data_IF_462131316076
#
_entry.id   IF_462131316076
#
_cell.length_a   1.000
_cell.length_b   1.000
_cell.length_c   1.000
_cell.angle_alpha   90.00
_cell.angle_beta   90.00
_cell.angle_gamma   90.00
#
_symmetry.space_group_name_H-M   'P 1'
#
loop_
_entity.id
_entity.type
_entity.pdbx_description
1 polymer ?
#
# COMPACT_ATOMS: atom_id res chain seq x y z
N UNK A 1 -9.30 -10.40 0.24
CA UNK A 1 -8.35 -11.24 0.62
C UNK A 1 -8.70 -11.71 2.14
N UNK A 2 -8.51 -13.25 2.13
CA UNK A 2 -8.42 -13.38 3.73
C UNK A 2 -7.58 -12.92 4.37
N UNK A 3 -7.26 -13.27 5.31
CA UNK A 3 -5.66 -12.94 5.97
C UNK A 3 -4.49 -13.98 5.62
N UNK A 4 -4.81 -15.47 5.50
CA UNK A 4 -3.58 -16.11 4.99
C UNK A 4 -3.49 -15.91 3.67
N UNK A 5 -4.68 -16.06 2.32
CA UNK A 5 -4.30 -15.47 1.62
C UNK A 5 -2.91 -14.33 1.02
N UNK A 6 -3.34 -13.73 1.95
CA UNK A 6 -2.55 -11.96 2.05
C UNK A 6 -1.39 -12.36 2.22
N UNK A 7 -1.10 -13.20 3.51
CA UNK A 7 0.28 -13.40 4.21
C UNK A 7 0.97 -14.44 2.73
N UNK A 8 0.64 -15.25 2.67
CA UNK A 8 1.01 -15.99 1.60
C UNK A 8 1.63 -15.74 0.34
N UNK A 9 0.49 -14.33 0.02
CA UNK A 9 1.03 -13.58 -1.33
C UNK A 9 2.50 -12.75 -1.05
N UNK A 10 2.37 -12.45 -0.27
CA UNK A 10 3.38 -11.68 0.66
C UNK A 10 4.63 -12.52 0.71
N UNK A 11 4.32 -13.54 0.89
CA UNK A 11 5.82 -14.30 1.17
C UNK A 11 6.21 -14.65 -0.29
N UNK A 12 5.31 -14.91 -0.94
CA UNK A 12 5.85 -14.92 -2.12
C UNK A 12 6.42 -14.24 -3.46
N UNK A 13 5.28 -13.40 -3.15
CA UNK A 13 6.21 -11.51 -3.74
C UNK A 13 7.67 -11.23 -3.54
N UNK A 14 8.14 -11.53 -1.83
CA UNK A 14 9.48 -11.45 -1.50
C UNK A 14 10.52 -12.24 -2.17
N UNK A 15 10.05 -13.41 -1.92
CA UNK A 15 10.81 -14.65 -2.61
C UNK A 15 11.04 -14.47 -3.95
N UNK A 16 10.15 -14.26 -4.94
CA UNK A 16 10.24 -13.95 -6.34
C UNK A 16 11.34 -12.71 -6.26
N UNK A 17 11.80 -11.90 -5.71
CA UNK A 17 11.72 -10.72 -5.67
C UNK A 17 13.45 -10.92 -5.35
N UNK A 18 13.72 -11.92 -4.33
CA UNK A 18 15.04 -11.67 -3.23
C UNK A 18 15.76 -13.52 -4.33
N UNK A 19 14.75 -14.50 -4.85
CA UNK A 19 15.51 -15.26 -5.64
C UNK A 19 16.23 -14.82 -7.31
N UNK A 20 15.41 -13.73 -7.48
CA UNK A 20 15.93 -13.39 -9.35
C UNK A 20 16.30 -11.78 -9.28
N UNK A 21 16.56 -11.41 -7.90
CA UNK A 21 17.15 -9.98 -8.05
C UNK A 21 16.12 -9.12 -9.23
N UNK A 22 15.02 -8.94 -8.66
CA UNK A 22 13.90 -8.37 -9.44
C UNK A 22 13.49 -7.28 -9.30
N UNK A 23 13.05 -6.43 -9.72
CA UNK A 23 12.27 -5.00 -9.04
C UNK A 23 11.00 -5.24 -9.39
N UNK A 24 10.35 -5.50 -8.22
CA UNK A 24 8.64 -5.26 -8.41
C UNK A 24 7.89 -4.17 -8.05
N UNK A 25 7.14 -3.66 -9.43
CA UNK A 25 6.15 -2.61 -9.84
C UNK A 25 4.57 -2.70 -9.12
N UNK A 26 3.80 -2.46 -8.09
CA UNK A 26 2.41 -3.16 -8.15
C UNK A 26 1.73 -1.85 -7.78
N UNK A 27 0.55 -2.15 -8.43
CA UNK A 27 -0.75 -1.54 -7.70
C UNK A 27 -1.71 -2.38 -7.29
N UNK A 28 -2.02 -1.82 -6.11
CA UNK A 28 -2.59 -2.69 -4.95
C UNK A 28 -3.74 -1.49 -3.91
N UNK A 29 -4.60 -2.15 -3.59
CA UNK A 29 -5.57 -1.83 -2.73
C UNK A 29 -5.65 -1.76 -0.81
N UNK A 30 -4.90 -3.20 -1.10
CA UNK A 30 -4.71 -4.20 -0.06
C UNK A 30 -3.86 -3.52 1.35
N UNK A 31 -3.61 -2.56 2.66
CA UNK A 31 -2.72 -1.93 2.90
C UNK A 31 -1.80 -2.70 3.62
N UNK A 32 -2.63 -3.96 3.84
CA UNK A 32 -1.38 -5.44 4.84
C UNK A 32 -0.74 -5.88 3.77
N UNK A 33 -0.94 -6.06 2.16
CA UNK A 33 0.17 -6.31 0.92
C UNK A 33 1.28 -5.34 1.20
N UNK A 34 0.64 -3.74 0.83
CA UNK A 34 0.89 -2.61 0.51
C UNK A 34 2.20 -2.23 1.45
N UNK A 35 2.32 -2.05 3.01
CA UNK A 35 2.72 -1.73 3.45
C UNK A 35 4.25 -3.21 4.55
N UNK A 36 3.94 -4.58 3.90
CA UNK A 36 4.57 -5.48 4.08
C UNK A 36 5.44 -5.61 3.24
N UNK A 37 5.46 -5.67 1.94
CA UNK A 37 6.45 -5.88 1.00
C UNK A 37 7.33 -4.42 0.31
N UNK A 38 6.59 -3.29 0.39
CA UNK A 38 6.87 -2.08 -0.41
C UNK A 38 8.13 -1.50 0.47
N UNK A 39 8.94 -0.83 -0.52
CA UNK A 39 10.42 -0.11 0.20
C UNK A 39 9.70 1.48 0.11
N UNK A 40 9.26 1.57 -0.78
CA UNK A 40 8.41 2.87 -1.64
C UNK A 40 7.30 3.06 -1.83
N UNK A 41 6.23 3.76 -1.57
CA UNK A 41 4.88 3.63 -1.86
C UNK A 41 4.27 4.99 -2.61
N UNK A 42 3.96 5.18 -3.72
CA UNK A 42 3.19 6.27 -4.35
C UNK A 42 1.65 6.03 -3.75
N UNK A 43 1.01 7.29 -3.33
CA UNK A 43 -1.07 7.08 -3.15
C UNK A 43 -1.05 8.31 -4.23
N UNK A 44 -1.96 7.60 -4.58
CA UNK A 44 -2.91 8.55 -5.55
C UNK A 44 -4.26 8.74 -5.32
N UNK A 45 -4.87 9.62 -5.44
CA UNK A 45 -6.42 10.03 -5.28
C UNK A 45 -6.79 10.63 -6.44
N UNK A 46 -7.83 10.71 -6.98
CA UNK A 46 -8.10 11.03 -8.32
C UNK A 46 -7.50 11.24 -9.50
N UNK A 47 -6.78 10.39 -9.20
CA UNK A 47 -5.46 10.47 -10.59
C UNK A 47 -3.88 11.45 -9.97
N UNK A 48 -4.39 11.86 -8.67
CA UNK A 48 -3.45 13.22 -8.60
C UNK A 48 -2.51 12.35 -7.60
N UNK A 49 -1.34 12.80 -7.14
CA UNK A 49 -0.19 12.00 -6.54
C UNK A 49 -0.45 12.76 -4.69
N UNK A 50 -0.74 12.38 -3.58
CA UNK A 50 -1.28 12.82 -2.50
C UNK A 50 -0.38 13.01 -1.52
N UNK A 51 0.98 11.30 -1.46
CA UNK A 51 1.46 11.49 -0.99
C UNK A 51 2.94 10.68 -1.77
N UNK A 52 3.68 10.34 -1.30
CA UNK A 52 5.02 9.35 -1.55
C UNK A 52 6.13 9.11 -0.48
N UNK A 53 6.34 8.10 -0.22
CA UNK A 53 7.28 7.67 0.57
C UNK A 53 7.40 6.25 1.54
N UNK A 54 8.39 5.79 2.35
CA UNK A 54 8.39 4.64 2.75
C UNK A 54 6.85 4.13 3.83
N UNK A 55 6.10 3.19 4.24
CA UNK A 55 5.66 2.28 4.67
C UNK A 55 5.16 3.15 5.86
N UNK A 56 6.33 3.71 6.70
CA UNK A 56 5.68 4.29 8.17
C UNK A 56 5.37 5.58 7.61
N UNK A 57 5.82 6.38 6.84
CA UNK A 57 5.81 7.75 6.55
C UNK A 57 4.27 7.97 5.95
N UNK A 58 3.75 6.63 4.60
CA UNK A 58 2.55 6.47 3.81
C UNK A 58 1.77 6.31 5.32
N UNK A 59 1.45 5.36 6.19
CA UNK A 59 0.59 5.12 6.87
C UNK A 59 0.26 5.80 7.96
N UNK A 60 1.36 6.92 8.38
CA UNK A 60 1.28 8.27 9.49
C UNK A 60 0.52 9.30 8.75
N UNK A 61 0.44 9.31 7.06
CA UNK A 61 -0.18 10.59 6.28
C UNK A 61 -1.43 10.59 6.49
N UNK A 62 -1.60 11.72 6.99
CA UNK A 62 -3.60 12.31 7.13
C UNK A 62 -4.07 12.78 6.06
N UNK A 63 -3.41 12.63 5.08
CA UNK A 63 -4.05 12.97 3.39
C UNK A 63 -4.35 11.54 3.15
N UNK A 64 -3.36 10.34 3.49
CA UNK A 64 -3.71 8.91 3.19
C UNK A 64 -4.78 8.40 3.93
N UNK A 65 -5.21 8.64 5.23
CA UNK A 65 -5.35 8.40 6.04
C UNK A 65 -7.28 8.68 5.74
N UNK A 66 -7.27 9.99 5.29
CA UNK A 66 -8.94 10.57 4.85
C UNK A 66 -8.57 10.03 3.74
N UNK A 67 -8.17 9.61 2.40
CA UNK A 67 -8.42 9.42 1.11
C UNK A 67 -8.92 7.72 1.54
N UNK A 68 -8.38 6.72 2.20
CA UNK A 68 -8.34 5.33 2.47
C UNK A 68 -9.97 5.13 3.33
N UNK A 69 -9.81 6.00 3.98
CA UNK A 69 -11.47 5.64 5.01
C UNK A 69 -12.98 6.05 4.56
N UNK A 70 -12.04 7.11 3.43
CA UNK A 70 -13.30 8.08 3.16
C UNK A 70 -13.68 9.62 4.18
N UNK A 71 -13.66 10.14 3.70
CA UNK A 71 -14.23 11.59 3.98
C UNK A 71 -16.02 10.86 4.81
N UNK A 72 -15.98 10.74 6.03
CA UNK A 72 -17.13 10.50 6.24
C UNK A 72 -18.05 12.19 6.40
N UNK A 73 -18.39 12.45 4.70
CA UNK A 73 -19.54 13.68 4.91
C UNK A 73 -20.15 13.97 6.50
N UNK A 74 -19.84 14.64 7.22
CA UNK A 74 -20.90 15.57 8.52
C UNK A 74 -21.34 15.91 7.40
N UNK A 75 -22.41 15.30 6.76
CA UNK A 75 -23.44 16.28 5.96
C UNK A 75 -24.11 17.18 7.56
N UNK A 76 -24.01 18.57 6.85
CA UNK A 76 -24.35 19.52 8.02
C UNK A 76 -25.90 19.38 7.70
#
# INVERSE_FOLDING_TARGET
MNPKETEDLTSFIKRIRDEFDLTIFMIEHHMQVVMGISDRIYVLDYGITIAHGNPYEIQNNQKVIEAYLGVSENDA
#
